data_IF_706035804310
#
_entry.id   IF_706035804310
#
_cell.length_a   1.000
_cell.length_b   1.000
_cell.length_c   1.000
_cell.angle_alpha   90.00
_cell.angle_beta   90.00
_cell.angle_gamma   90.00
#
_symmetry.space_group_name_H-M   'P 1'
#
loop_
_entity.id
_entity.type
_entity.pdbx_description
1 polymer ?
#
# COMPACT_ATOMS: atom_id res chain seq x y z
N UNK A 1 -17.92 16.75 -21.71
CA UNK A 1 -18.75 16.05 -21.50
C UNK A 1 -18.88 14.98 -20.52
N UNK A 2 -20.19 15.05 -19.13
CA UNK A 2 -19.84 14.01 -18.32
C UNK A 2 -20.49 12.50 -18.68
N UNK A 3 -20.56 12.62 -19.80
CA UNK A 3 -21.17 11.33 -20.63
C UNK A 3 -19.63 10.22 -21.18
N UNK A 4 -18.45 10.74 -20.60
CA UNK A 4 -17.46 10.06 -20.97
C UNK A 4 -16.96 8.75 -20.29
N UNK A 5 -17.04 7.42 -21.01
CA UNK A 5 -16.69 5.92 -20.17
C UNK A 5 -15.72 6.82 -19.07
N UNK A 6 -13.89 7.06 -19.67
CA UNK A 6 -13.36 7.77 -18.46
C UNK A 6 -13.80 8.24 -17.46
N UNK A 7 -14.83 9.36 -17.39
CA UNK A 7 -15.47 9.93 -16.40
C UNK A 7 -16.37 9.29 -15.66
N UNK A 8 -17.10 8.28 -15.95
CA UNK A 8 -17.53 7.06 -15.45
C UNK A 8 -16.91 6.34 -14.35
N UNK A 9 -15.37 6.21 -15.01
CA UNK A 9 -14.45 5.18 -14.19
C UNK A 9 -13.69 6.38 -13.59
N UNK A 10 -13.45 7.57 -13.37
CA UNK A 10 -12.77 8.48 -12.56
C UNK A 10 -13.91 8.73 -11.50
N UNK A 11 -15.18 8.97 -11.37
CA UNK A 11 -15.98 8.68 -10.24
C UNK A 11 -15.70 7.14 -9.28
N UNK A 12 -16.33 5.90 -10.05
CA UNK A 12 -16.82 4.84 -9.45
C UNK A 12 -15.62 4.24 -9.13
N UNK A 13 -13.64 4.69 -9.43
CA UNK A 13 -12.59 3.99 -9.02
C UNK A 13 -12.26 4.31 -7.76
N UNK A 14 -12.34 5.75 -7.09
CA UNK A 14 -11.89 5.92 -6.18
C UNK A 14 -12.75 5.52 -4.99
N UNK A 15 -14.01 5.50 -5.30
CA UNK A 15 -15.30 4.73 -4.03
C UNK A 15 -15.34 3.28 -3.90
N UNK A 16 -14.25 2.75 -4.49
CA UNK A 16 -13.68 1.21 -4.72
C UNK A 16 -12.27 1.09 -3.92
N UNK A 17 -11.79 2.06 -3.81
CA UNK A 17 -10.53 1.94 -3.40
C UNK A 17 -10.06 1.77 -1.70
N UNK A 18 -9.60 1.39 -1.30
CA UNK A 18 -9.60 1.01 0.50
C UNK A 18 -9.49 2.28 0.77
N UNK A 19 -8.75 3.83 0.14
CA UNK A 19 -8.23 4.40 0.68
C UNK A 19 -9.37 5.75 0.24
N UNK A 20 -10.62 5.75 0.57
CA UNK A 20 -11.93 6.73 -0.05
C UNK A 20 -11.26 8.48 0.33
N UNK A 21 -10.88 8.96 0.98
CA UNK A 21 -9.96 9.55 1.06
C UNK A 21 -9.53 10.63 0.17
N UNK A 22 -9.00 10.13 -0.52
CA UNK A 22 -7.46 10.49 -1.34
C UNK A 22 -8.18 10.76 -2.39
N UNK A 23 -7.74 12.25 -3.42
CA UNK A 23 -8.03 12.32 -4.19
C UNK A 23 -7.28 12.27 -5.04
N UNK A 24 -7.70 11.79 -6.55
CA UNK A 24 -6.59 10.92 -7.33
C UNK A 24 -6.50 12.07 -8.65
N UNK A 25 -5.61 12.46 -9.43
CA UNK A 25 -6.06 13.04 -10.46
C UNK A 25 -6.08 12.83 -11.90
N UNK A 26 -5.66 11.45 -11.78
CA UNK A 26 -6.08 10.32 -12.89
C UNK A 26 -6.28 8.50 -12.17
N UNK A 27 -6.95 8.26 -13.25
CA UNK A 27 -7.35 6.37 -12.88
C UNK A 27 -5.84 5.37 -13.51
N UNK A 28 -4.67 6.09 -13.70
CA UNK A 28 -3.53 5.78 -13.62
C UNK A 28 -2.93 6.20 -12.83
N UNK A 29 -2.74 7.29 -11.77
CA UNK A 29 -2.15 7.35 -9.71
C UNK A 29 -2.85 6.64 -9.56
N UNK A 30 -4.43 6.36 -9.41
CA UNK A 30 -5.00 5.65 -8.89
C UNK A 30 -4.28 4.06 -8.83
N UNK A 31 -4.22 3.50 -9.98
CA UNK A 31 -3.74 2.32 -10.06
C UNK A 31 -2.59 2.15 -9.09
N UNK A 32 -1.11 3.10 -9.53
CA UNK A 32 -0.27 2.45 -9.54
C UNK A 32 -0.14 3.18 -7.84
N UNK A 33 -1.12 4.11 -7.21
CA UNK A 33 -0.68 4.23 -5.89
C UNK A 33 -1.56 2.83 -4.75
N UNK A 34 -2.45 2.15 -5.60
CA UNK A 34 -2.92 0.82 -4.89
C UNK A 34 -2.00 -0.21 -5.06
N UNK A 35 -1.34 -0.18 -5.93
CA UNK A 35 -0.30 -1.35 -6.55
C UNK A 35 0.95 -1.17 -5.73
N UNK A 36 1.12 0.38 -5.74
CA UNK A 36 2.52 0.23 -4.49
C UNK A 36 2.23 0.00 -3.00
N UNK A 37 0.97 0.85 -2.48
CA UNK A 37 0.28 -0.13 -1.28
C UNK A 37 0.03 -1.94 -0.88
N UNK A 38 -0.38 -2.32 -2.04
CA UNK A 38 -0.50 -3.91 -2.45
C UNK A 38 1.29 -4.31 -2.17
N UNK A 39 2.07 -3.90 -2.96
CA UNK A 39 3.36 -4.43 -3.25
C UNK A 39 3.76 -4.58 -1.77
N UNK A 40 3.77 -3.33 -1.15
CA UNK A 40 4.55 -3.33 0.59
C UNK A 40 3.73 -3.68 1.57
N UNK A 41 2.39 -3.80 1.27
CA UNK A 41 1.97 -4.97 2.38
C UNK A 41 2.25 -6.36 2.41
N UNK A 42 2.59 -6.95 1.00
CA UNK A 42 2.90 -7.83 0.98
C UNK A 42 4.24 -8.23 1.23
N UNK A 43 5.25 -7.39 1.42
CA UNK A 43 6.20 -7.57 1.64
C UNK A 43 5.97 -7.74 3.59
N UNK A 44 5.12 -6.69 3.84
CA UNK A 44 5.28 -6.68 5.25
C UNK A 44 4.92 -7.99 5.83
N UNK A 45 3.82 -8.49 4.93
CA UNK A 45 3.34 -10.23 5.63
C UNK A 45 4.40 -11.00 5.27
N UNK A 46 5.23 -10.90 4.40
CA UNK A 46 6.06 -11.91 4.14
C UNK A 46 6.99 -11.75 5.24
N UNK A 47 7.86 -10.60 5.34
CA UNK A 47 8.78 -10.26 6.45
C UNK A 47 8.29 -10.54 7.83
N UNK A 48 7.06 -10.62 8.20
CA UNK A 48 6.26 -11.02 9.58
C UNK A 48 6.32 -12.49 9.41
N UNK A 49 6.06 -13.16 8.56
CA UNK A 49 6.08 -14.50 8.74
C UNK A 49 7.53 -15.23 8.67
N UNK A 50 8.27 -14.55 8.21
CA UNK A 50 9.76 -14.74 8.64
C UNK A 50 10.46 -14.40 10.44
N UNK A 51 9.83 -13.70 10.67
CA UNK A 51 9.99 -12.99 12.54
C UNK A 51 9.66 -13.78 13.23
N UNK A 52 8.06 -14.88 12.18
CA UNK A 52 7.38 -15.32 13.51
C UNK A 52 8.41 -16.89 13.26
N UNK A 53 9.10 -16.87 12.49
CA UNK A 53 9.94 -18.37 12.47
C UNK A 53 11.02 -18.47 12.67
N UNK A 54 11.63 -17.44 13.28
CA UNK A 54 13.21 -16.86 13.44
C UNK A 54 13.64 -17.37 14.81
N UNK A 55 14.38 -17.71 15.17
CA UNK A 55 15.00 -18.18 16.51
C UNK A 55 16.08 -17.77 16.76
N UNK A 56 16.61 -16.83 15.88
CA UNK A 56 18.20 -16.00 16.53
C UNK A 56 17.34 -14.82 17.15
N UNK A 57 17.58 -14.32 18.49
CA UNK A 57 17.20 -13.00 18.70
C UNK A 57 17.81 -11.75 18.05
N UNK A 58 19.29 -11.79 17.57
CA UNK A 58 19.74 -10.91 17.03
C UNK A 58 19.31 -10.89 15.38
N UNK A 59 18.91 -11.91 14.50
CA UNK A 59 18.51 -12.11 13.22
C UNK A 59 17.21 -11.72 13.40
N UNK A 60 15.91 -12.08 14.36
CA UNK A 60 14.90 -10.93 14.34
C UNK A 60 14.82 -9.61 14.89
N UNK A 61 15.53 -9.06 15.48
CA UNK A 61 15.71 -7.79 15.65
C UNK A 61 16.12 -7.11 14.60
N UNK A 62 17.13 -7.45 13.66
CA UNK A 62 17.76 -7.26 12.12
C UNK A 62 16.26 -7.03 11.41
N UNK A 63 15.69 -8.38 11.24
CA UNK A 63 13.99 -8.40 10.89
C UNK A 63 13.09 -7.51 11.20
N UNK A 64 12.85 -6.85 12.42
CA UNK A 64 12.32 -5.99 13.27
C UNK A 64 12.62 -5.00 12.75
N UNK A 65 13.71 -4.15 12.56
CA UNK A 65 14.00 -3.22 12.05
C UNK A 65 13.33 -2.83 10.78
N UNK A 66 13.50 -4.23 9.84
CA UNK A 66 13.98 -3.63 7.94
C UNK A 66 11.62 -3.63 8.66
N UNK A 67 11.16 -4.22 9.13
CA UNK A 67 9.65 -3.95 9.39
C UNK A 67 8.81 -3.01 10.23
N UNK A 68 9.92 -2.40 10.81
CA UNK A 68 9.56 -0.62 11.16
C UNK A 68 9.66 -0.22 9.96
N UNK A 69 10.89 0.05 9.58
CA UNK A 69 10.98 0.99 7.96
C UNK A 69 9.32 0.63 7.41
N UNK A 70 9.26 -0.46 6.65
CA UNK A 70 7.97 -0.93 5.84
C UNK A 70 6.69 -0.54 6.00
N UNK A 71 6.50 -0.19 7.64
CA UNK A 71 5.04 0.17 8.14
C UNK A 71 5.43 1.29 8.11
N UNK A 72 6.91 2.15 8.02
CA UNK A 72 6.61 3.70 7.83
C UNK A 72 6.26 4.12 7.30
N UNK A 73 7.29 3.25 5.78
CA UNK A 73 6.95 3.68 4.44
C UNK A 73 5.22 3.73 3.76
N UNK A 74 4.47 2.60 4.54
CA UNK A 74 3.67 2.13 4.21
C UNK A 74 2.71 3.46 4.20
N UNK A 75 2.81 4.35 5.43
CA UNK A 75 2.13 4.88 6.65
C UNK A 75 2.29 6.01 5.96
N UNK A 76 3.31 6.37 5.12
CA UNK A 76 3.58 7.74 4.05
C UNK A 76 3.07 7.33 2.93
N UNK A 77 3.09 6.98 2.67
CA UNK A 77 2.13 6.19 1.23
C UNK A 77 0.85 6.46 1.21
N UNK A 78 0.11 6.43 2.63
CA UNK A 78 -1.56 6.43 2.69
C UNK A 78 -1.48 7.69 3.37
N UNK A 79 -0.30 8.25 4.24
CA UNK A 79 -1.08 9.80 4.03
C UNK A 79 -0.84 11.12 3.17
N UNK A 80 0.25 10.35 2.04
CA UNK A 80 0.06 11.30 0.59
C UNK A 80 -1.28 10.96 0.38
#
# INVERSE_FOLDING_TARGET
>A
MKNSLDYAFKDLCPQLSPDRTREYESIDELITHNREALNLNKKIEKLKSRIAKEKQFNRKVELNMELEELEVEITLLKAK
#
